data_IF_062152873401
#
_entry.id   IF_062152873401
#
_cell.length_a   1.000
_cell.length_b   1.000
_cell.length_c   1.000
_cell.angle_alpha   90.00
_cell.angle_beta   90.00
_cell.angle_gamma   90.00
#
_symmetry.space_group_name_H-M   'P 1'
#
loop_
_entity.id
_entity.type
_entity.pdbx_description
1 polymer ?
#
# COMPACT_ATOMS: atom_id res chain seq x y z
N UNK A 1 10.07 -21.02 7.80
CA UNK A 1 10.71 -19.89 7.69
C UNK A 1 9.75 -19.17 6.01
N UNK A 2 8.55 -17.84 6.52
CA UNK A 2 8.03 -17.19 5.46
C UNK A 2 8.79 -16.51 4.89
N UNK A 3 8.82 -16.92 3.51
CA UNK A 3 9.91 -15.87 2.41
C UNK A 3 8.97 -14.00 2.11
N UNK A 4 9.58 -13.22 2.77
CA UNK A 4 9.54 -11.91 3.15
C UNK A 4 10.24 -10.94 1.29
N UNK A 5 9.33 -11.89 0.51
CA UNK A 5 9.35 -11.08 -0.79
C UNK A 5 9.27 -9.71 -0.48
N UNK A 6 9.53 -8.71 0.09
CA UNK A 6 9.00 -6.99 0.07
C UNK A 6 9.49 -6.91 -1.28
N UNK A 7 8.13 -6.60 -2.41
CA UNK A 7 8.10 -6.31 -3.53
C UNK A 7 8.37 -4.75 -3.60
N UNK A 8 9.82 -3.97 -3.76
CA UNK A 8 9.56 -2.67 -3.50
C UNK A 8 9.07 -2.11 -4.71
N UNK A 9 7.86 -1.87 -4.51
CA UNK A 9 7.16 -0.84 -6.09
C UNK A 9 6.91 0.64 -5.65
N UNK A 10 8.00 0.98 -4.57
CA UNK A 10 8.35 2.44 -4.53
C UNK A 10 9.69 2.39 -3.79
N UNK A 11 10.76 3.28 -4.72
CA UNK A 11 12.20 3.71 -3.61
C UNK A 11 11.36 4.43 -2.68
N UNK A 12 11.97 4.44 -1.60
CA UNK A 12 11.52 5.48 -0.25
C UNK A 12 10.36 5.01 0.47
N UNK A 13 9.83 4.18 0.25
CA UNK A 13 9.14 3.28 1.83
C UNK A 13 10.02 3.21 3.16
N UNK A 14 9.61 3.81 3.79
CA UNK A 14 10.58 2.94 5.00
C UNK A 14 10.01 1.79 5.21
N UNK A 15 10.66 0.53 5.79
CA UNK A 15 10.58 -0.92 6.09
C UNK A 15 9.43 -1.03 6.44
N UNK A 16 9.35 -0.36 7.92
CA UNK A 16 7.71 -0.22 8.40
C UNK A 16 6.58 -0.21 8.31
N UNK A 17 6.40 0.12 6.74
CA UNK A 17 5.35 -0.05 6.20
C UNK A 17 5.37 -1.07 5.04
N UNK A 18 4.75 -2.13 5.34
CA UNK A 18 4.43 -2.79 4.10
C UNK A 18 3.34 -3.00 3.37
N UNK A 19 3.31 -4.04 1.90
CA UNK A 19 2.02 -4.19 1.47
C UNK A 19 1.50 -5.34 2.21
N UNK A 20 -0.18 -5.02 2.45
CA UNK A 20 -0.57 -6.56 2.77
C UNK A 20 -1.40 -6.71 2.06
N UNK A 21 -1.97 -5.89 0.70
CA UNK A 21 -2.82 -6.03 -0.30
C UNK A 21 -2.70 -5.32 -1.24
N UNK A 22 -3.75 -5.79 -2.55
CA UNK A 22 -3.84 -4.74 -3.22
C UNK A 22 -5.18 -5.26 -3.84
N UNK A 23 -6.06 -4.05 -4.26
CA UNK A 23 -7.76 -4.07 -4.29
C UNK A 23 -8.23 -2.92 -5.32
N UNK A 24 -9.23 -2.58 -5.88
CA UNK A 24 -9.87 -1.32 -5.97
C UNK A 24 -10.52 -0.93 -4.31
N UNK A 25 -9.74 -0.15 -4.08
CA UNK A 25 -10.53 0.42 -2.77
C UNK A 25 -11.19 1.90 -2.56
N UNK A 26 -11.21 2.62 -4.00
CA UNK A 26 -12.00 3.67 -4.04
C UNK A 26 -13.16 3.32 -5.65
N UNK A 27 -13.31 2.11 -6.08
CA UNK A 27 -14.08 2.25 -7.06
C UNK A 27 -14.14 2.31 -8.42
N UNK A 28 -12.60 2.77 -9.31
CA UNK A 28 -12.71 3.45 -10.30
C UNK A 28 -11.70 2.20 -11.38
N UNK A 29 -11.70 1.12 -11.03
CA UNK A 29 -11.60 -0.04 -11.67
C UNK A 29 -10.36 -0.25 -11.86
N UNK A 30 -9.11 0.76 -10.81
CA UNK A 30 -7.81 0.33 -10.80
C UNK A 30 -7.40 -0.47 -9.89
N UNK A 31 -6.44 -0.96 -9.68
CA UNK A 31 -5.57 -1.41 -8.67
C UNK A 31 -5.02 -0.70 -7.31
N UNK A 32 -5.79 -0.11 -6.36
CA UNK A 32 -4.98 0.70 -5.50
C UNK A 32 -3.63 -0.10 -4.52
N UNK A 33 -2.98 0.31 -3.27
CA UNK A 33 -2.12 -0.32 -2.61
C UNK A 33 -2.69 -0.21 -1.07
N UNK A 34 -2.74 -1.19 -0.43
CA UNK A 34 -3.18 -1.25 1.29
C UNK A 34 -1.71 -1.69 1.62
N UNK A 35 -1.47 -0.45 2.68
CA UNK A 35 -0.26 -0.22 3.23
C UNK A 35 -0.54 -0.51 4.21
N UNK A 36 0.27 -1.63 5.60
CA UNK A 36 0.44 -1.32 6.68
C UNK A 36 1.51 -0.93 7.52
N UNK A 37 1.55 -0.39 8.41
CA UNK A 37 3.03 -0.01 9.58
C UNK A 37 2.58 -0.71 10.66
N UNK A 38 3.59 -1.52 10.33
CA UNK A 38 3.84 -2.41 11.78
C UNK A 38 4.07 -2.32 13.06
N UNK A 39 4.84 -1.23 13.08
CA UNK A 39 5.32 -0.55 14.47
C UNK A 39 4.16 0.38 15.08
N UNK A 40 2.92 1.13 14.37
CA UNK A 40 2.41 1.60 14.88
C UNK A 40 0.40 0.97 14.22
N UNK A 41 0.67 -0.37 13.93
CA UNK A 41 -1.07 -0.85 13.40
C UNK A 41 -1.21 0.19 12.41
N UNK A 42 -1.32 1.44 11.87
CA UNK A 42 -1.88 1.93 11.17
C UNK A 42 -1.78 1.37 9.48
N UNK A 43 -2.83 1.84 9.23
CA UNK A 43 -3.27 1.27 7.51
C UNK A 43 -3.94 2.87 6.73
N UNK A 44 -2.92 2.62 5.83
CA UNK A 44 -2.97 3.81 4.65
C UNK A 44 -3.26 3.12 3.34
N UNK A 45 -4.10 3.66 2.48
CA UNK A 45 -4.08 3.10 1.52
C UNK A 45 -3.65 4.13 0.06
N UNK A 46 -3.17 3.43 -0.63
CA UNK A 46 -2.23 4.44 -1.75
C UNK A 46 -3.50 4.35 -3.17
N UNK A 47 -4.17 5.20 -3.45
CA UNK A 47 -4.83 5.54 -4.97
C UNK A 47 -3.82 5.08 -5.97
N UNK A 48 -4.59 4.31 -7.17
CA UNK A 48 -3.30 4.25 -7.58
C UNK A 48 -3.86 4.61 -9.55
N UNK A 49 -3.31 5.40 -9.91
CA UNK A 49 -3.92 5.41 -11.48
C UNK A 49 -2.60 4.39 -12.57
N UNK A 50 -2.79 3.49 -12.60
CA UNK A 50 -1.97 2.64 -13.44
C UNK A 50 -0.22 2.51 -12.14
N UNK A 51 0.68 2.78 -12.70
CA UNK A 51 2.13 3.17 -12.15
C UNK A 51 1.94 4.31 -11.78
N UNK A 52 0.80 5.16 -11.32
CA UNK A 52 0.93 6.75 -10.89
C UNK A 52 0.42 6.25 -9.13
N UNK A 53 1.20 7.53 -8.25
CA UNK A 53 -0.31 7.52 -6.90
C UNK A 53 -1.15 8.50 -7.52
N UNK A 54 -2.29 8.63 -7.38
CA UNK A 54 -3.33 9.68 -7.46
C UNK A 54 -4.29 10.13 -6.26
N UNK A 55 -3.72 9.31 -4.87
CA UNK A 55 -3.97 10.08 -4.03
C UNK A 55 -3.87 9.42 -2.57
N UNK A 56 -4.18 9.76 -1.73
CA UNK A 56 -4.41 8.17 -0.30
C UNK A 56 -4.24 8.96 0.97
N UNK A 57 -5.24 7.86 1.81
CA UNK A 57 -5.37 8.32 2.69
C UNK A 57 -5.58 7.35 3.97
N UNK A 58 -5.49 7.37 4.95
CA UNK A 58 -5.41 6.60 6.38
C UNK A 58 -6.73 6.44 6.58
N UNK A 59 -6.94 4.67 7.06
CA UNK A 59 -8.09 4.16 7.19
C UNK A 59 -8.22 4.41 8.74
N UNK A 60 -9.61 4.65 9.23
CA UNK A 60 -10.59 5.08 10.26
C UNK A 60 -10.63 3.82 11.09
#
# INVERSE_FOLDING_TARGET
MLQGSSGFIAKGIPPQWQIKAIGDYNGDGKSDIHLFNIDTGQLFIWLMDGTKISGGDFVR
#
